data_IF_654028081647
#
_entry.id   IF_654028081647
#
_cell.length_a   1.000
_cell.length_b   1.000
_cell.length_c   1.000
_cell.angle_alpha   90.00
_cell.angle_beta   90.00
_cell.angle_gamma   90.00
#
_symmetry.space_group_name_H-M   'P 1'
#
loop_
_entity.id
_entity.type
_entity.pdbx_description
1 polymer ?
#
# COMPACT_ATOMS: atom_id res chain seq x y z
N UNK A 1 12.05 -11.97 8.20
CA UNK A 1 11.90 -10.61 7.01
C UNK A 1 14.05 -10.37 6.86
N UNK A 2 14.24 -10.32 5.66
CA UNK A 2 15.59 -9.98 5.16
C UNK A 2 15.55 -8.64 5.31
N UNK A 3 16.52 -7.48 5.34
CA UNK A 3 16.55 -6.48 5.41
C UNK A 3 15.76 -5.38 3.89
N UNK A 4 15.99 -6.52 3.10
CA UNK A 4 16.23 -6.25 1.48
C UNK A 4 14.23 -5.36 1.48
N UNK A 5 13.91 -6.72 1.78
CA UNK A 5 12.35 -6.98 1.75
C UNK A 5 11.63 -5.75 2.87
N UNK A 6 12.04 -5.12 3.98
CA UNK A 6 11.93 -4.53 4.85
C UNK A 6 11.99 -2.88 3.94
N UNK A 7 13.75 -2.65 3.72
CA UNK A 7 13.62 -1.61 2.77
C UNK A 7 12.51 -1.27 1.67
N UNK A 8 12.23 -1.85 0.60
CA UNK A 8 11.39 -2.40 -0.15
C UNK A 8 9.75 -1.64 0.15
N UNK A 9 9.68 -2.50 1.75
CA UNK A 9 7.93 -2.26 2.01
C UNK A 9 7.82 -0.65 2.33
N UNK A 10 9.22 -0.21 2.99
CA UNK A 10 9.29 1.43 3.67
C UNK A 10 9.03 2.10 2.25
N UNK A 11 9.86 1.36 1.37
CA UNK A 11 9.98 2.59 -0.21
C UNK A 11 8.50 2.93 -0.91
N UNK A 12 7.83 1.17 -0.59
CA UNK A 12 6.24 1.26 -1.65
C UNK A 12 5.54 2.04 -0.74
N UNK A 13 5.28 1.67 0.77
CA UNK A 13 4.61 3.27 1.45
C UNK A 13 5.18 4.46 0.93
N UNK A 14 6.30 4.73 0.92
CA UNK A 14 6.87 6.52 0.81
C UNK A 14 6.10 6.63 -0.46
N UNK A 15 6.34 5.96 -1.42
CA UNK A 15 6.03 6.02 -2.82
C UNK A 15 4.36 6.36 -2.53
N UNK A 16 3.59 5.53 -1.82
CA UNK A 16 2.20 5.41 -1.86
C UNK A 16 1.82 6.96 -1.44
N UNK A 17 2.59 7.46 0.16
CA UNK A 17 1.91 8.29 0.47
C UNK A 17 2.30 9.76 -0.30
N UNK A 18 3.13 10.09 -1.21
CA UNK A 18 4.08 10.67 -2.19
C UNK A 18 2.72 10.61 -3.29
N UNK A 19 2.33 9.29 -4.00
CA UNK A 19 1.51 8.81 -4.68
C UNK A 19 0.23 9.75 -4.17
N UNK A 20 -0.56 9.13 -3.03
CA UNK A 20 -1.79 10.22 -2.76
C UNK A 20 -1.65 11.67 -2.30
N UNK A 21 -0.73 12.32 -1.97
CA UNK A 21 -0.46 13.47 -2.31
C UNK A 21 -0.36 14.31 -3.62
N UNK A 22 0.05 14.01 -4.28
CA UNK A 22 0.14 14.27 -5.71
C UNK A 22 -1.49 13.66 -6.17
N UNK A 23 -2.18 12.56 -6.06
CA UNK A 23 -3.52 12.62 -6.47
C UNK A 23 -4.53 13.86 -5.98
N UNK A 24 -4.19 14.05 -4.69
CA UNK A 24 -5.03 14.85 -4.02
C UNK A 24 -4.58 16.81 -4.69
N UNK A 25 -3.49 16.75 -5.50
CA UNK A 25 -3.11 18.06 -5.86
C UNK A 25 -3.83 17.96 -7.29
N UNK A 26 -4.22 17.27 -8.09
CA UNK A 26 -4.68 17.07 -9.03
C UNK A 26 -6.46 17.83 -9.12
N UNK A 27 -6.99 18.34 -10.11
CA UNK A 27 -8.13 18.93 -10.31
C UNK A 27 -9.25 17.42 -10.37
N UNK A 28 -8.89 16.43 -11.61
CA UNK A 28 -9.64 15.52 -11.50
C UNK A 28 -8.91 14.09 -11.33
N UNK A 29 -8.94 13.39 -9.88
CA UNK A 29 -8.86 12.60 -9.93
C UNK A 29 -9.43 10.96 -10.85
N UNK A 30 -8.21 10.12 -11.04
CA UNK A 30 -8.85 9.25 -12.07
C UNK A 30 -8.32 8.02 -11.07
N UNK A 31 -9.83 6.74 -11.25
CA UNK A 31 -10.09 6.23 -10.64
C UNK A 31 -9.17 4.80 -10.54
N UNK A 32 -8.64 4.56 -11.77
CA UNK A 32 -7.30 3.84 -11.89
C UNK A 32 -6.26 3.94 -11.04
N UNK A 33 -5.77 5.00 -10.85
CA UNK A 33 -4.49 5.25 -9.98
C UNK A 33 -4.53 5.14 -8.46
N UNK A 34 -5.67 5.44 -8.10
CA UNK A 34 -6.39 4.56 -6.87
C UNK A 34 -6.34 3.38 -6.91
N UNK A 35 -6.65 2.59 -7.71
CA UNK A 35 -7.45 1.02 -7.58
C UNK A 35 -5.85 0.26 -7.54
N UNK A 36 -4.62 1.09 -8.66
CA UNK A 36 -3.45 0.39 -8.58
C UNK A 36 -2.44 0.42 -7.45
N UNK A 37 -2.69 1.59 -6.72
CA UNK A 37 -2.01 1.73 -5.48
C UNK A 37 -2.49 0.95 -4.46
N UNK A 38 -4.04 0.83 -4.46
CA UNK A 38 -4.29 -0.60 -3.77
C UNK A 38 -3.74 -1.75 -3.79
N UNK A 39 -4.13 -2.49 -5.55
CA UNK A 39 -3.37 -3.59 -5.60
C UNK A 39 -2.29 -3.80 -5.36
N UNK A 40 -0.99 -2.62 -5.62
CA UNK A 40 0.35 -2.63 -4.95
C UNK A 40 0.82 -2.94 -3.70
N UNK A 41 -0.43 -2.51 -2.75
CA UNK A 41 -0.71 -2.63 -1.38
C UNK A 41 -0.83 -3.73 -1.00
N UNK A 42 -1.82 -4.57 -1.57
CA UNK A 42 -2.31 -5.65 -1.56
C UNK A 42 -1.29 -6.84 -1.63
N UNK A 43 -0.59 -6.69 -3.20
CA UNK A 43 0.46 -7.76 -3.57
C UNK A 43 1.79 -7.76 -2.30
N UNK A 44 1.95 -6.52 -1.98
CA UNK A 44 2.91 -6.48 -0.83
C UNK A 44 2.43 -6.36 0.48
N UNK A 45 1.59 -6.62 0.74
CA UNK A 45 0.88 -7.07 2.19
C UNK A 45 1.29 -8.52 2.26
N UNK A 46 0.62 -9.41 1.11
CA UNK A 46 0.85 -11.01 0.71
C UNK A 46 2.54 -11.33 0.74
N UNK A 47 3.42 -10.48 0.15
CA UNK A 47 4.86 -10.76 0.19
C UNK A 47 5.50 -10.37 1.64
N UNK A 48 4.58 -9.67 2.37
CA UNK A 48 5.23 -9.51 3.72
C UNK A 48 5.18 -10.30 4.55
N UNK A 49 3.74 -10.62 4.69
CA UNK A 49 3.06 -11.64 5.29
C UNK A 49 4.00 -13.35 5.27
N UNK A 50 4.34 -13.44 4.30
CA UNK A 50 4.91 -14.67 4.19
C UNK A 50 6.61 -14.66 4.32
N UNK A 51 6.88 -13.29 4.71
CA UNK A 51 8.12 -13.06 5.51
C UNK A 51 8.21 -13.34 6.90
N UNK A 52 6.85 -13.16 7.66
CA UNK A 52 6.69 -12.98 8.96
C UNK A 52 6.51 -14.44 9.62
N UNK A 53 6.90 -15.40 9.48
CA UNK A 53 6.98 -16.75 9.78
C UNK A 53 7.13 -16.65 11.70
N UNK A 54 7.96 -15.86 12.64
CA UNK A 54 8.22 -15.97 13.57
C UNK A 54 8.08 -15.35 14.82
N UNK A 55 7.40 -13.51 14.05
CA UNK A 55 7.25 -12.75 14.86
C UNK A 55 5.80 -12.93 14.82
N UNK A 56 6.08 -12.60 16.60
CA UNK A 56 4.25 -12.55 17.00
C UNK A 56 3.28 -10.95 16.32
N UNK A 57 3.84 -9.89 15.74
CA UNK A 57 3.23 -9.04 15.50
C UNK A 57 3.88 -8.51 14.05
N UNK A 58 3.47 -8.48 12.77
CA UNK A 58 3.31 -7.78 11.75
C UNK A 58 2.82 -6.58 10.86
N UNK A 59 3.33 -5.42 12.10
CA UNK A 59 2.98 -4.07 11.72
C UNK A 59 3.26 -3.92 10.08
N UNK A 60 4.03 -4.37 9.11
CA UNK A 60 4.06 -3.86 8.02
C UNK A 60 3.21 -4.37 6.81
N UNK A 61 2.76 -5.36 6.95
CA UNK A 61 1.67 -6.35 6.66
C UNK A 61 0.45 -5.66 6.74
N UNK A 62 0.41 -5.01 8.02
CA UNK A 62 -0.84 -4.44 8.15
C UNK A 62 -1.19 -2.84 7.65
N UNK A 63 0.10 -2.34 8.02
CA UNK A 63 -0.22 -1.06 7.06
C UNK A 63 -0.40 -1.30 5.67
N UNK A 64 0.44 -2.22 4.58
CA UNK A 64 -0.16 -2.31 3.37
C UNK A 64 -1.60 -2.89 3.36
N UNK A 65 -1.98 -3.77 4.02
CA UNK A 65 -3.64 -4.31 3.72
C UNK A 65 -4.78 -2.54 4.52
N UNK A 66 -3.94 -1.66 5.20
CA UNK A 66 -4.70 -1.00 5.34
C UNK A 66 -4.67 0.37 4.20
N UNK A 67 -3.17 0.45 3.62
CA UNK A 67 -3.43 1.39 2.26
C UNK A 67 -4.28 0.45 1.21
N UNK A 68 -4.14 -0.84 1.20
CA UNK A 68 -4.74 -1.68 0.38
C UNK A 68 -6.52 -1.15 0.28
N UNK A 69 -6.88 -1.14 1.35
CA UNK A 69 -8.42 -1.14 1.96
C UNK A 69 -8.97 0.40 1.46
N UNK A 70 -7.79 1.27 2.10
CA UNK A 70 -8.41 2.78 1.75
C UNK A 70 -8.20 2.83 0.36
N UNK A 71 -7.15 2.64 0.10
CA UNK A 71 -6.99 3.53 -1.78
C UNK A 71 -7.90 2.92 -2.51
N UNK A 72 -7.93 0.95 -2.42
CA UNK A 72 -9.21 0.24 -3.18
C UNK A 72 -10.37 0.62 -3.06
N UNK A 73 -10.86 1.12 -1.90
CA UNK A 73 -12.11 1.60 -1.26
C UNK A 73 -12.38 2.58 -1.62
N UNK A 74 -11.32 3.71 -1.37
CA UNK A 74 -11.76 5.39 -1.70
C UNK A 74 -11.73 5.44 -3.70
N UNK A 75 -11.21 4.29 -4.15
CA UNK A 75 -10.96 4.28 -5.74
C UNK A 75 -12.63 4.03 -6.36
N UNK A 76 -13.29 2.49 -5.91
CA UNK A 76 -14.24 2.04 -6.05
C UNK A 76 -15.18 2.76 -5.81
N UNK A 77 -15.60 3.55 -4.91
CA UNK A 77 -16.79 4.22 -4.22
C UNK A 77 -16.62 5.47 -3.92
N UNK A 78 -15.92 6.29 -4.21
CA UNK A 78 -15.63 7.63 -4.26
C UNK A 78 -14.73 8.63 -5.25
N UNK A 79 -14.52 7.84 -6.28
CA UNK A 79 -14.44 8.48 -7.81
C UNK A 79 -14.53 7.72 -8.87
#
# INVERSE_FOLDING_TARGET
MSRAYQFSSLLIIALTILWFAYEMMLRHSVQWHFLAAGGINFLTAIIINRQFTDKKYNYLGIIHVVFMVLLFGYGYFFI
#
